data_IF_889250494396
#
_entry.id   IF_889250494396
#
_cell.length_a   1.000
_cell.length_b   1.000
_cell.length_c   1.000
_cell.angle_alpha   90.00
_cell.angle_beta   90.00
_cell.angle_gamma   90.00
#
_symmetry.space_group_name_H-M   'P 1'
#
loop_
_entity.id
_entity.type
_entity.pdbx_description
1 polymer ?
#
# COMPACT_ATOMS: atom_id res chain seq x y z
N UNK A 1 -14.25 -4.89 -36.03
CA UNK A 1 -12.93 -4.65 -36.81
C UNK A 1 -11.52 -4.65 -35.37
N UNK A 2 -11.28 -5.95 -35.77
CA UNK A 2 -10.27 -6.34 -33.93
C UNK A 2 -8.79 -5.55 -34.81
N UNK A 3 -8.14 -4.94 -33.58
CA UNK A 3 -6.88 -4.45 -33.81
C UNK A 3 -6.25 -5.16 -32.78
N UNK A 4 -5.32 -6.13 -32.98
CA UNK A 4 -4.19 -6.66 -32.01
C UNK A 4 -3.43 -5.65 -31.44
N UNK A 5 -3.48 -5.57 -30.07
CA UNK A 5 -2.27 -4.44 -29.33
C UNK A 5 -1.15 -6.32 -29.44
N UNK A 6 -0.06 -5.91 -30.05
CA UNK A 6 1.02 -6.08 -30.03
C UNK A 6 1.88 -6.08 -28.56
N UNK A 7 2.37 -7.20 -27.65
CA UNK A 7 3.00 -6.86 -27.02
C UNK A 7 4.25 -6.48 -27.25
N UNK A 8 4.65 -5.45 -26.90
CA UNK A 8 6.16 -4.61 -27.17
C UNK A 8 6.86 -4.94 -25.34
N UNK A 9 7.71 -6.05 -26.15
CA UNK A 9 9.12 -6.38 -25.00
C UNK A 9 9.36 -4.92 -24.41
N UNK A 10 8.35 -4.62 -23.40
CA UNK A 10 9.44 -2.94 -22.67
C UNK A 10 10.81 -3.47 -22.04
N UNK A 11 11.84 -3.13 -22.60
CA UNK A 11 13.04 -3.31 -21.92
C UNK A 11 12.81 -2.11 -20.50
N UNK A 12 13.13 -2.78 -19.52
CA UNK A 12 13.24 -2.58 -18.06
C UNK A 12 13.94 -1.24 -18.68
N UNK A 13 13.45 0.05 -18.22
CA UNK A 13 14.12 1.40 -18.30
C UNK A 13 15.50 1.59 -17.75
N UNK A 14 16.69 2.13 -18.04
CA UNK A 14 17.51 2.44 -17.39
C UNK A 14 17.55 2.79 -15.81
N UNK A 15 16.42 3.79 -15.44
CA UNK A 15 16.56 4.12 -14.13
C UNK A 15 15.56 2.74 -13.50
N UNK A 16 15.07 1.94 -13.71
CA UNK A 16 14.59 0.74 -12.99
C UNK A 16 15.99 -0.05 -12.56
N UNK A 17 17.16 -0.08 -13.32
CA UNK A 17 18.19 -0.53 -13.11
C UNK A 17 18.95 -0.31 -11.92
N UNK A 18 18.87 1.54 -11.84
CA UNK A 18 19.27 2.54 -11.20
C UNK A 18 18.92 2.45 -9.35
N UNK A 19 18.04 2.33 -9.39
CA UNK A 19 16.39 2.33 -8.22
C UNK A 19 16.84 1.30 -7.92
N UNK A 20 16.78 0.26 -8.49
CA UNK A 20 17.46 -1.31 -7.62
C UNK A 20 19.00 -1.11 -7.24
N UNK A 21 19.46 -0.85 -7.71
CA UNK A 21 20.94 -0.71 -7.33
C UNK A 21 21.59 0.06 -6.36
N UNK A 22 20.62 1.12 -6.63
CA UNK A 22 20.68 2.66 -5.15
C UNK A 22 19.59 1.51 -3.34
N UNK A 23 18.94 0.27 -3.83
CA UNK A 23 17.71 0.52 -2.92
C UNK A 23 18.77 -1.32 -2.47
N UNK A 24 19.05 -1.67 -3.39
CA UNK A 24 20.32 -3.20 -3.00
C UNK A 24 21.64 -2.16 -2.30
N UNK A 25 22.02 -1.11 -2.59
CA UNK A 25 23.05 -0.83 -1.81
C UNK A 25 22.32 0.16 0.12
N UNK A 26 21.40 0.38 -0.24
CA UNK A 26 20.91 0.59 0.83
C UNK A 26 20.49 -0.66 1.91
N UNK A 27 19.78 -1.60 1.21
CA UNK A 27 19.66 -3.09 1.89
C UNK A 27 20.56 -3.87 2.44
N UNK A 28 21.45 -3.62 1.28
CA UNK A 28 22.71 -4.45 1.62
C UNK A 28 23.24 -3.73 3.04
N UNK A 29 23.76 -2.43 2.99
CA UNK A 29 23.93 -1.56 4.24
C UNK A 29 23.48 -2.13 5.79
N UNK A 30 21.62 -2.03 5.35
CA UNK A 30 21.11 -1.96 6.33
C UNK A 30 21.25 -3.99 6.86
N UNK A 31 21.35 -4.77 5.80
CA UNK A 31 22.06 -6.14 6.34
C UNK A 31 23.07 -6.64 6.78
N UNK A 32 24.19 -5.83 6.34
CA UNK A 32 25.66 -6.44 6.68
C UNK A 32 26.54 -5.79 7.75
N UNK A 33 25.78 -4.43 8.31
CA UNK A 33 26.60 -3.72 9.58
C UNK A 33 27.73 -3.17 8.84
N UNK A 34 27.64 -1.67 9.16
CA UNK A 34 28.58 -0.95 9.31
C UNK A 34 30.38 -1.96 8.86
N UNK A 35 30.97 -1.50 8.15
CA UNK A 35 32.13 -2.04 7.64
C UNK A 35 32.78 -2.68 8.87
N UNK A 36 32.77 -3.85 8.47
CA UNK A 36 33.85 -4.60 9.13
C UNK A 36 35.39 -4.86 8.64
N UNK A 37 35.85 -4.02 9.83
CA UNK A 37 37.52 -4.79 9.99
C UNK A 37 37.61 -5.72 9.29
N UNK A 38 38.81 -6.41 8.16
CA UNK A 38 39.16 -7.28 7.56
C UNK A 38 40.50 -8.17 8.49
N UNK A 39 39.54 -9.01 9.20
CA UNK A 39 40.44 -10.31 10.08
C UNK A 39 40.33 -11.36 9.46
N UNK A 40 41.81 -11.99 9.02
CA UNK A 40 42.02 -13.46 8.56
C UNK A 40 41.38 -14.44 8.72
N UNK A 41 41.13 -15.04 7.15
CA UNK A 41 40.98 -16.71 7.35
C UNK A 41 40.59 -17.61 8.04
N UNK A 42 39.52 -18.28 7.34
CA UNK A 42 39.89 -19.71 7.91
C UNK A 42 38.27 -20.39 7.28
N UNK A 43 38.66 -21.39 5.67
CA UNK A 43 38.09 -21.83 5.13
C UNK A 43 37.45 -23.26 5.56
N UNK A 44 35.84 -22.92 5.76
CA UNK A 44 34.72 -23.70 6.16
C UNK A 44 34.15 -23.94 4.69
N UNK A 45 34.37 -25.44 4.25
CA UNK A 45 33.54 -25.86 3.62
C UNK A 45 31.97 -26.42 4.09
N UNK A 46 31.41 -25.43 3.68
CA UNK A 46 29.54 -25.30 3.83
C UNK A 46 28.87 -25.40 2.74
N UNK A 47 29.22 -26.81 1.60
CA UNK A 47 27.94 -26.80 0.50
C UNK A 47 26.87 -27.59 1.00
N UNK A 48 25.47 -26.98 0.63
CA UNK A 48 24.33 -27.59 0.64
C UNK A 48 23.40 -27.06 2.26
N UNK A 49 23.21 -25.69 2.51
CA UNK A 49 22.30 -25.09 3.18
C UNK A 49 21.17 -25.23 1.78
N UNK A 50 19.85 -25.90 2.31
CA UNK A 50 18.63 -25.26 1.70
C UNK A 50 17.82 -23.83 1.76
N UNK A 51 18.59 -23.65 0.25
CA UNK A 51 18.61 -22.06 -0.38
C UNK A 51 16.97 -21.78 -0.39
N UNK A 52 16.34 -21.35 1.31
CA UNK A 52 15.40 -20.60 1.98
C UNK A 52 15.45 -19.23 0.35
N UNK A 53 14.77 -19.42 -0.40
CA UNK A 53 14.64 -18.13 -1.20
C UNK A 53 14.23 -16.84 -0.67
N UNK A 54 14.95 -15.79 -0.71
CA UNK A 54 14.58 -14.41 -0.24
C UNK A 54 13.22 -14.17 -0.32
N UNK A 55 12.65 -13.96 0.33
CA UNK A 55 11.59 -13.41 0.67
C UNK A 55 11.51 -12.03 -0.29
N UNK A 56 12.35 -11.16 -0.70
CA UNK A 56 12.33 -10.31 -1.51
C UNK A 56 13.25 -10.36 -2.24
N UNK A 57 12.85 -9.69 -3.85
CA UNK A 57 12.90 -9.71 -5.30
C UNK A 57 14.62 -9.22 -5.19
N UNK A 58 15.94 -9.00 -6.11
CA UNK A 58 16.69 -8.15 -6.64
C UNK A 58 16.56 -7.16 -6.71
N UNK A 59 15.33 -7.09 -7.56
CA UNK A 59 14.98 -5.58 -7.88
C UNK A 59 13.29 -5.61 -7.61
N UNK A 60 12.40 -4.24 -7.39
CA UNK A 60 11.13 -4.05 -7.50
C UNK A 60 10.31 -4.24 -8.47
N UNK A 61 9.27 -5.20 -8.55
CA UNK A 61 8.51 -5.26 -9.74
C UNK A 61 7.45 -4.12 -9.56
N UNK A 62 7.71 -2.74 -10.07
CA UNK A 62 7.15 -1.35 -9.97
C UNK A 62 5.52 -1.50 -10.97
N UNK A 63 5.38 -3.00 -11.90
CA UNK A 63 3.93 -2.98 -12.74
C UNK A 63 3.09 -2.22 -11.70
N UNK A 64 2.16 -1.31 -12.08
CA UNK A 64 0.98 -1.05 -11.07
C UNK A 64 -0.27 -1.64 -12.25
N UNK A 65 -1.33 -2.37 -11.16
CA UNK A 65 -2.59 -2.46 -11.63
C UNK A 65 -3.26 -1.50 -11.29
N UNK A 66 -3.85 -0.76 -12.07
CA UNK A 66 -5.01 0.31 -11.56
C UNK A 66 -6.32 -0.09 -12.29
N UNK A 67 -7.38 0.64 -11.72
CA UNK A 67 -8.82 0.40 -12.10
C UNK A 67 -9.69 1.55 -11.25
N UNK A 68 -10.47 1.88 -12.01
CA UNK A 68 -11.39 3.01 -11.65
C UNK A 68 -12.51 2.65 -11.48
N UNK A 69 -13.92 3.21 -11.19
CA UNK A 69 -15.34 3.61 -11.01
C UNK A 69 -16.63 4.44 -10.20
N UNK A 70 -17.30 4.26 -10.36
CA UNK A 70 -18.31 5.25 -9.36
C UNK A 70 -19.32 4.94 -9.66
N UNK A 71 -20.55 5.11 -8.41
CA UNK A 71 -21.55 5.29 -8.49
C UNK A 71 -22.60 6.34 -9.04
N UNK A 72 -24.06 6.15 -9.25
CA UNK A 72 -25.06 7.36 -9.63
C UNK A 72 -25.39 8.20 -8.44
N UNK A 73 -24.55 7.52 -7.51
CA UNK A 73 -24.76 8.78 -6.43
C UNK A 73 -23.13 9.73 -5.74
N UNK A 74 -22.45 9.70 -6.89
CA UNK A 74 -21.29 10.60 -6.95
C UNK A 74 -20.39 10.09 -6.21
N UNK A 75 -20.46 9.30 -5.77
CA UNK A 75 -19.12 8.46 -5.12
C UNK A 75 -17.92 7.45 -6.02
N UNK A 76 -17.02 8.34 -6.36
CA UNK A 76 -15.93 7.69 -7.32
C UNK A 76 -15.07 7.04 -6.50
N UNK A 77 -14.09 6.13 -7.27
CA UNK A 77 -12.96 5.17 -6.34
C UNK A 77 -12.04 5.01 -7.46
N UNK A 78 -10.89 5.07 -6.88
CA UNK A 78 -9.61 4.32 -7.55
C UNK A 78 -8.84 3.43 -6.86
N UNK A 79 -8.19 2.22 -7.10
CA UNK A 79 -7.54 0.75 -6.74
C UNK A 79 -6.51 1.60 -7.50
N UNK A 80 -5.49 1.03 -6.59
CA UNK A 80 -3.76 0.86 -7.73
C UNK A 80 -3.24 -0.13 -6.31
N UNK A 81 -2.74 -1.49 -7.55
CA UNK A 81 -1.61 -2.12 -6.70
C UNK A 81 -0.32 -2.77 -7.42
N UNK A 82 0.88 -2.76 -6.41
CA UNK A 82 2.15 -3.13 -7.05
C UNK A 82 2.44 -4.11 -5.90
N UNK A 83 3.03 -4.67 -6.68
CA UNK A 83 3.93 -5.87 -5.72
C UNK A 83 5.36 -5.63 -5.18
N UNK A 84 5.99 -4.67 -5.73
CA UNK A 84 7.40 -4.03 -5.02
C UNK A 84 8.32 -5.09 -4.80
N UNK A 85 9.03 -4.92 -3.66
CA UNK A 85 10.29 -5.71 -3.47
C UNK A 85 9.90 -7.29 -3.16
N UNK A 86 8.96 -7.35 -3.12
CA UNK A 86 8.54 -9.11 -2.40
C UNK A 86 8.68 -10.06 -3.61
N UNK A 87 8.58 -11.10 -3.20
CA UNK A 87 8.83 -12.44 -4.51
C UNK A 87 7.55 -12.70 -4.90
N UNK A 88 6.63 -12.34 -4.46
CA UNK A 88 5.58 -12.78 -4.65
C UNK A 88 4.13 -11.83 -4.35
N UNK A 89 3.10 -11.24 -4.87
CA UNK A 89 2.17 -10.40 -4.65
C UNK A 89 1.25 -11.48 -4.21
N UNK A 90 0.52 -10.77 -2.85
CA UNK A 90 -0.25 -11.49 -2.20
C UNK A 90 -1.69 -11.10 -1.89
N UNK A 91 -1.67 -9.94 -2.10
CA UNK A 91 -2.40 -8.55 -1.89
C UNK A 91 -3.75 -9.16 -2.63
N UNK A 92 -5.33 -8.81 -2.42
CA UNK A 92 -6.21 -9.01 -3.19
C UNK A 92 -6.92 -7.55 -2.86
N UNK A 93 -7.93 -7.29 -3.54
CA UNK A 93 -8.99 -6.50 -3.27
C UNK A 93 -10.38 -6.49 -4.01
N UNK A 94 -11.31 -5.99 -3.63
CA UNK A 94 -13.18 -5.74 -3.93
C UNK A 94 -13.06 -4.35 -4.14
N UNK A 95 -13.84 -3.79 -5.26
CA UNK A 95 -14.32 -2.81 -5.17
C UNK A 95 -15.70 -2.87 -5.94
N UNK A 96 -17.14 -2.11 -5.10
CA UNK A 96 -18.15 -2.43 -5.52
C UNK A 96 -19.02 -0.92 -5.29
N UNK A 97 -19.06 -0.65 -6.26
CA UNK A 97 -19.85 0.75 -6.16
C UNK A 97 -20.80 0.74 -6.07
N UNK A 98 -22.20 -0.56 -6.58
CA UNK A 98 -23.22 -0.45 -5.98
C UNK A 98 -23.25 -1.90 -6.02
N UNK A 99 -24.27 -2.00 -4.65
CA UNK A 99 -24.55 -3.86 -4.92
C UNK A 99 -25.65 -4.21 -5.36
N UNK A 100 -26.06 -5.51 -5.26
CA UNK A 100 -27.60 -6.00 -5.97
C UNK A 100 -28.86 -5.90 -5.28
N UNK A 101 -29.59 -6.19 -5.86
CA UNK A 101 -31.24 -6.33 -5.19
C UNK A 101 -31.94 -4.83 -5.03
N UNK A 102 -31.69 -5.43 -3.65
CA UNK A 102 -32.50 -3.79 -2.65
C UNK A 102 -31.15 -3.19 -2.40
N UNK A 103 -30.01 -3.19 -2.84
CA UNK A 103 -29.56 -2.86 -2.38
C UNK A 103 -28.55 -2.00 -2.97
N UNK A 104 -28.80 -1.59 -4.29
CA UNK A 104 -28.77 -0.68 -5.38
C UNK A 104 -28.02 0.61 -4.96
N UNK A 105 -27.97 1.63 -3.61
CA UNK A 105 -27.76 2.18 -3.13
C UNK A 105 -26.57 1.99 -2.37
N UNK A 106 -25.91 1.09 -1.98
CA UNK A 106 -24.85 0.58 -1.01
C UNK A 106 -23.87 0.39 -1.60
N UNK A 107 -22.16 0.18 -0.91
CA UNK A 107 -21.35 0.31 -2.04
C UNK A 107 -20.17 -0.33 -0.86
N UNK A 108 -19.14 -1.44 -1.46
CA UNK A 108 -18.46 -2.16 -1.15
C UNK A 108 -16.91 -2.08 -1.26
N UNK A 109 -15.99 -1.53 -0.51
CA UNK A 109 -14.48 -1.65 -0.64
C UNK A 109 -13.96 -2.27 0.22
N UNK A 110 -13.08 -3.16 -0.14
CA UNK A 110 -12.08 -4.15 0.60
C UNK A 110 -10.56 -4.31 0.26
N UNK A 111 -9.48 -4.30 0.66
CA UNK A 111 -8.26 -4.48 0.99
C UNK A 111 -7.09 -5.94 1.79
N UNK A 112 -7.36 -7.02 0.53
CA UNK A 112 -7.08 -7.69 1.57
C UNK A 112 -5.40 -7.96 1.81
N UNK A 113 -4.97 -7.87 2.95
CA UNK A 113 -2.98 -8.30 2.64
C UNK A 113 -3.05 -9.83 2.87
N UNK A 114 -2.91 -10.51 2.03
CA UNK A 114 -2.52 -12.20 2.29
C UNK A 114 -0.69 -12.54 2.52
N UNK A 115 -0.74 -13.45 2.99
CA UNK A 115 0.64 -14.32 3.92
C UNK A 115 0.46 -15.78 3.57
N UNK A 116 1.88 -16.13 3.64
CA UNK A 116 2.39 -17.50 3.33
C UNK A 116 1.66 -17.76 2.09
N UNK A 117 1.36 -17.49 1.49
CA UNK A 117 0.29 -17.78 0.15
C UNK A 117 -0.65 -16.30 0.20
N UNK A 118 -1.11 -16.56 -1.52
CA UNK A 118 -2.30 -15.23 -2.05
C UNK A 118 -3.76 -16.54 -2.10
N UNK A 119 -4.09 -17.68 -1.50
CA UNK A 119 -5.06 -18.13 -1.72
C UNK A 119 -6.29 -17.73 -1.03
N UNK A 120 -5.97 -17.81 0.14
CA UNK A 120 -6.89 -16.85 1.44
C UNK A 120 -7.34 -15.42 0.97
N UNK A 121 -6.54 -14.22 0.47
CA UNK A 121 -6.82 -13.06 -0.12
C UNK A 121 -7.87 -13.04 -1.23
N UNK A 122 -7.17 -14.31 -2.34
CA UNK A 122 -8.16 -14.42 -3.36
C UNK A 122 -9.46 -14.40 -3.10
N UNK A 123 -9.66 -15.59 -2.35
CA UNK A 123 -10.94 -16.18 -1.81
C UNK A 123 -11.68 -15.11 -1.33
N UNK A 124 -11.39 -14.46 -0.19
CA UNK A 124 -12.22 -13.12 0.39
C UNK A 124 -12.33 -12.45 -0.62
N UNK A 125 -11.87 -11.93 -1.66
CA UNK A 125 -12.01 -10.81 -2.56
C UNK A 125 -13.12 -10.98 -3.38
N UNK A 126 -13.56 -12.53 -3.32
CA UNK A 126 -14.02 -12.93 -4.46
C UNK A 126 -15.44 -13.30 -3.69
N UNK A 127 -15.47 -13.98 -2.35
CA UNK A 127 -16.49 -14.56 -1.33
C UNK A 127 -17.43 -13.40 -0.54
N UNK A 128 -16.46 -12.69 0.16
CA UNK A 128 -16.45 -12.35 1.64
C UNK A 128 -18.03 -11.71 1.57
N UNK A 129 -18.06 -10.76 0.58
CA UNK A 129 -19.35 -9.52 0.61
C UNK A 129 -20.61 -10.68 0.26
N UNK A 130 -20.42 -11.62 -0.35
CA UNK A 130 -21.49 -12.71 -0.46
C UNK A 130 -21.68 -13.70 0.92
N UNK A 131 -20.93 -13.77 1.30
CA UNK A 131 -20.96 -14.60 3.14
C UNK A 131 -22.11 -13.80 4.29
N UNK A 132 -21.52 -12.21 4.03
CA UNK A 132 -22.11 -11.22 4.70
C UNK A 132 -23.29 -10.48 4.63
N UNK A 133 -23.66 -10.87 2.65
CA UNK A 133 -25.17 -10.60 2.38
C UNK A 133 -25.75 -12.14 3.18
N UNK A 134 -25.59 -13.09 3.05
CA UNK A 134 -25.95 -14.21 2.91
C UNK A 134 -26.43 -14.30 4.56
N UNK A 135 -25.95 -13.76 5.07
CA UNK A 135 -26.28 -13.39 6.83
C UNK A 135 -27.52 -12.85 7.52
N UNK A 136 -28.62 -12.37 5.75
CA UNK A 136 -29.13 -11.36 5.77
C UNK A 136 -29.26 -10.40 6.91
N UNK A 137 -28.21 -9.54 7.67
CA UNK A 137 -28.08 -8.54 8.63
C UNK A 137 -28.35 -7.42 7.62
N UNK A 138 -27.24 -7.42 6.23
CA UNK A 138 -27.59 -5.85 5.81
C UNK A 138 -28.81 -5.79 4.71
N UNK A 139 -29.37 -4.99 5.00
CA UNK A 139 -30.70 -4.43 4.56
C UNK A 139 -30.95 -3.41 4.29
N UNK A 140 -32.08 -2.94 3.60
CA UNK A 140 -32.21 -1.52 3.22
C UNK A 140 -33.32 -0.77 4.83
N UNK A 141 -33.35 -1.58 5.28
CA UNK A 141 -33.47 -0.91 6.92
C UNK A 141 -32.42 -0.24 7.31
N UNK A 142 -31.54 -0.47 7.01
CA UNK A 142 -29.98 0.18 7.55
C UNK A 142 -29.98 0.26 9.23
N UNK A 143 -30.42 -0.84 9.94
CA UNK A 143 -30.41 -1.57 11.42
C UNK A 143 -29.46 -1.47 11.61
N UNK A 144 -28.55 -0.35 12.79
CA UNK A 144 -26.98 -0.70 12.57
C UNK A 144 -26.61 -1.79 13.24
N UNK A 145 -26.83 -2.23 14.07
CA UNK A 145 -26.34 -3.19 15.12
C UNK A 145 -26.66 -4.72 14.14
N UNK A 146 -28.11 -5.08 13.76
CA UNK A 146 -28.15 -6.02 12.75
C UNK A 146 -27.18 -6.14 11.36
N UNK A 147 -26.64 -5.05 11.36
CA UNK A 147 -25.73 -4.82 9.73
C UNK A 147 -24.03 -5.05 10.37
N UNK A 148 -23.83 -5.02 12.20
CA UNK A 148 -22.79 -4.83 12.22
C UNK A 148 -22.98 -6.58 12.87
N UNK A 149 -23.68 -6.92 13.22
CA UNK A 149 -23.53 -8.86 13.56
C UNK A 149 -23.88 -9.37 12.46
N UNK A 150 -24.56 -9.29 10.70
CA UNK A 150 -24.45 -9.58 9.87
C UNK A 150 -22.80 -9.49 9.23
N UNK A 151 -22.22 -8.45 9.69
CA UNK A 151 -20.53 -8.49 9.01
C UNK A 151 -19.75 -9.34 10.20
N UNK A 152 -19.79 -9.64 11.18
CA UNK A 152 -19.52 -10.19 12.20
C UNK A 152 -19.64 -11.93 11.51
N UNK A 153 -20.87 -11.93 11.99
CA UNK A 153 -21.11 -13.67 11.47
C UNK A 153 -20.59 -14.34 10.13
N UNK A 154 -20.65 -12.96 9.02
CA UNK A 154 -20.05 -13.59 7.35
C UNK A 154 -18.67 -13.68 7.64
N UNK A 155 -17.86 -12.87 8.22
CA UNK A 155 -16.72 -13.40 8.80
C UNK A 155 -16.27 -14.69 9.23
N UNK A 156 -16.95 -15.20 10.50
CA UNK A 156 -17.14 -16.87 10.95
C UNK A 156 -17.29 -17.35 10.06
N UNK A 157 -18.29 -17.32 9.57
CA UNK A 157 -18.62 -18.37 8.09
C UNK A 157 -18.02 -18.66 7.44
N UNK A 158 -17.30 -17.41 6.61
CA UNK A 158 -16.47 -17.81 5.53
C UNK A 158 -15.10 -18.65 6.42
N UNK A 159 -14.42 -17.75 7.13
CA UNK A 159 -13.37 -18.48 7.89
C UNK A 159 -13.28 -20.20 8.19
N UNK A 160 -14.89 -20.60 8.46
CA UNK A 160 -15.31 -21.45 8.90
C UNK A 160 -15.71 -22.62 7.89
N UNK A 161 -16.03 -21.62 6.33
CA UNK A 161 -16.01 -22.55 5.66
C UNK A 161 -14.38 -22.70 4.98
N UNK A 162 -13.85 -22.04 4.70
CA UNK A 162 -12.49 -21.92 4.55
C UNK A 162 -11.46 -23.24 5.55
N UNK A 163 -11.76 -22.80 6.44
CA UNK A 163 -11.25 -23.98 7.59
C UNK A 163 -11.72 -25.57 7.27
N UNK A 164 -12.74 -25.62 6.93
CA UNK A 164 -13.57 -27.21 6.35
C UNK A 164 -12.90 -27.87 5.41
N UNK A 165 -12.48 -26.61 4.49
CA UNK A 165 -12.03 -26.97 3.32
C UNK A 165 -10.35 -27.28 3.61
N UNK A 166 -9.76 -26.38 4.21
CA UNK A 166 -8.31 -26.98 4.20
C UNK A 166 -8.01 -28.03 4.94
N UNK A 167 -8.59 -28.87 5.59
CA UNK A 167 -9.40 -30.27 6.27
C UNK A 167 -9.44 -31.09 5.39
N UNK A 168 -9.99 -31.02 4.13
CA UNK A 168 -10.72 -32.12 3.60
C UNK A 168 -10.12 -32.00 1.91
N UNK A 169 -9.82 -31.13 1.54
CA UNK A 169 -9.39 -30.99 0.47
C UNK A 169 -7.45 -30.59 0.23
N UNK A 170 -6.94 -30.38 1.12
CA UNK A 170 -5.37 -29.84 1.23
C UNK A 170 -4.88 -28.71 0.69
N UNK A 171 -6.40 -27.67 1.00
CA UNK A 171 -6.22 -26.36 0.85
C UNK A 171 -5.60 -25.12 1.48
N UNK A 172 -5.16 -24.04 1.13
CA UNK A 172 -4.30 -22.95 1.56
C UNK A 172 -4.64 -22.91 2.80
N UNK A 173 -3.25 -22.51 3.06
CA UNK A 173 -2.73 -22.56 5.02
C UNK A 173 -2.18 -21.35 4.71
N UNK A 174 -2.55 -20.27 3.93
CA UNK A 174 -2.37 -18.95 3.99
C UNK A 174 -3.54 -18.42 4.84
N UNK A 175 -3.05 -17.00 5.21
CA UNK A 175 -3.60 -16.01 5.78
C UNK A 175 -4.29 -14.87 5.31
N UNK A 176 -4.93 -14.01 5.55
CA UNK A 176 -5.19 -12.56 4.67
C UNK A 176 -5.45 -11.77 6.21
N UNK A 177 -5.65 -10.40 6.05
CA UNK A 177 -5.88 -9.71 6.49
C UNK A 177 -7.31 -8.88 5.77
N UNK A 178 -8.40 -8.05 6.24
CA UNK A 178 -9.12 -7.74 5.40
C UNK A 178 -9.72 -6.22 6.55
N UNK A 179 -9.16 -4.96 5.57
CA UNK A 179 -9.62 -3.73 5.82
C UNK A 179 -10.96 -3.45 4.43
N UNK A 180 -12.35 -3.39 5.16
CA UNK A 180 -13.17 -3.30 4.52
C UNK A 180 -14.10 -2.40 4.98
N UNK A 181 -15.03 -1.63 3.51
CA UNK A 181 -16.10 -0.78 3.94
C UNK A 181 -17.32 -1.46 3.44
N UNK A 182 -18.45 -1.12 4.20
CA UNK A 182 -19.55 -0.90 3.94
C UNK A 182 -20.35 0.37 3.57
N UNK A 183 -21.09 0.84 2.86
CA UNK A 183 -21.63 2.25 2.56
C UNK A 183 -22.98 2.04 2.17
N UNK A 184 -23.89 2.32 3.32
CA UNK A 184 -25.27 2.58 2.68
C UNK A 184 -25.77 4.09 2.66
N UNK A 185 -26.65 4.33 1.97
CA UNK A 185 -27.27 5.43 2.11
C UNK A 185 -27.31 6.77 3.21
N UNK A 186 -26.84 6.63 4.22
CA UNK A 186 -26.72 6.87 5.57
C UNK A 186 -25.71 6.48 6.65
N UNK A 187 -24.88 5.94 6.80
CA UNK A 187 -23.77 5.27 7.01
C UNK A 187 -22.32 4.93 6.52
N UNK A 188 -21.62 4.62 6.89
CA UNK A 188 -20.41 4.20 6.74
C UNK A 188 -20.01 2.94 7.97
N UNK A 189 -19.86 1.85 7.11
CA UNK A 189 -19.53 0.60 8.35
C UNK A 189 -17.91 0.15 7.73
N UNK A 190 -17.41 0.77 8.89
CA UNK A 190 -16.17 0.45 8.88
C UNK A 190 -15.44 -0.88 9.31
N UNK A 191 -14.47 -1.87 8.67
CA UNK A 191 -14.91 -3.09 9.10
C UNK A 191 -12.80 -3.66 8.80
N UNK A 192 -12.51 -3.99 10.05
CA UNK A 192 -11.21 -4.06 10.19
C UNK A 192 -10.78 -5.59 10.77
N UNK A 193 -10.26 -6.47 9.97
CA UNK A 193 -9.25 -8.11 10.83
C UNK A 193 -7.96 -7.79 10.09
N UNK A 194 -6.97 -6.86 10.76
CA UNK A 194 -5.64 -7.78 10.56
C UNK A 194 -5.28 -5.98 11.38
N UNK A 195 -3.95 -6.05 10.31
CA UNK A 195 -2.89 -4.66 9.81
C UNK A 195 -3.09 -4.05 8.84
N UNK A 196 -4.13 -4.27 8.33
CA UNK A 196 -4.59 -3.09 6.94
C UNK A 196 -5.27 -2.15 7.86
N UNK A 197 -5.63 -1.18 7.20
CA UNK A 197 -6.21 0.07 7.75
C UNK A 197 -7.41 0.81 6.81
N UNK A 198 -8.12 1.48 7.37
CA UNK A 198 -8.95 2.36 6.23
C UNK A 198 -9.56 3.82 7.16
N UNK A 199 -8.82 4.84 6.78
CA UNK A 199 -9.17 6.02 7.17
C UNK A 199 -10.24 6.82 6.67
N UNK A 200 -11.39 7.74 7.06
CA UNK A 200 -12.16 8.98 6.81
C UNK A 200 -11.41 10.41 6.99
N UNK A 201 -11.15 10.82 6.08
CA UNK A 201 -11.35 12.35 5.77
C UNK A 201 -12.63 13.02 5.53
N UNK A 202 -12.61 14.21 6.40
CA UNK A 202 -13.71 15.33 6.44
C UNK A 202 -13.03 16.84 7.00
N UNK A 203 -13.33 17.58 6.06
CA UNK A 203 -12.82 19.16 6.21
C UNK A 203 -11.09 19.13 6.31
N UNK A 204 -10.75 18.47 5.31
CA UNK A 204 -9.40 17.92 5.78
C UNK A 204 -8.60 17.32 6.74
N UNK A 205 -9.36 17.07 7.61
CA UNK A 205 -9.30 15.98 9.08
C UNK A 205 -8.98 14.70 9.00
N UNK A 206 -8.33 14.27 8.73
CA UNK A 206 -8.94 12.41 9.48
C UNK A 206 -9.79 12.48 11.10
N UNK A 207 -10.73 11.96 10.43
CA UNK A 207 -11.93 12.67 11.68
C UNK A 207 -12.25 10.71 12.29
N UNK A 208 -11.85 9.64 11.66
CA UNK A 208 -11.82 7.87 11.71
C UNK A 208 -10.73 7.35 11.01
N UNK A 209 -10.38 6.54 12.25
CA UNK A 209 -9.51 5.42 11.39
C UNK A 209 -9.63 3.98 11.97
N UNK A 210 -9.39 3.27 11.44
CA UNK A 210 -9.73 1.65 12.23
C UNK A 210 -8.20 1.30 12.58
N UNK A 211 -8.55 0.67 13.85
CA UNK A 211 -7.60 0.33 15.09
C UNK A 211 -6.80 -0.76 14.33
N UNK A 212 -5.43 -0.91 14.72
CA UNK A 212 -4.39 -2.66 13.76
C UNK A 212 -4.76 -3.18 14.78
N UNK A 213 -5.09 -4.52 14.58
CA UNK A 213 -4.95 -5.75 15.38
C UNK A 213 -3.71 -6.38 15.44
N UNK A 214 -2.47 -5.93 16.35
CA UNK A 214 -1.22 -5.98 16.42
C UNK A 214 -1.68 -7.42 17.80
N UNK A 215 -0.56 -8.13 18.00
CA UNK A 215 -0.32 -9.02 18.95
C UNK A 215 0.18 -8.46 20.30
N UNK A 216 1.03 -7.44 20.13
CA UNK A 216 1.42 -6.87 21.41
C UNK A 216 0.07 -5.78 22.22
N UNK A 217 -1.14 -6.00 21.04
CA UNK A 217 -2.32 -4.79 22.08
C UNK A 217 -3.04 -5.81 23.27
N UNK A 218 -3.56 -5.04 24.21
CA UNK A 218 -3.42 -5.53 25.40
C UNK A 218 -4.63 -6.75 25.43
N UNK A 219 -5.95 -6.45 24.57
CA UNK A 219 -7.31 -7.75 24.09
C UNK A 219 -6.62 -8.30 23.61
N UNK A 220 -5.49 -8.32 22.40
CA UNK A 220 -5.10 -9.44 21.75
C UNK A 220 -3.91 -10.28 22.18
N UNK A 221 -3.27 -9.48 23.14
CA UNK A 221 -2.05 -10.55 24.37
C UNK A 221 -2.80 -11.11 24.53
N UNK A 222 -4.30 -11.08 25.81
CA UNK A 222 -4.73 -11.28 26.32
C UNK A 222 -5.17 -12.46 25.73
N UNK A 223 -6.15 -12.56 24.91
CA UNK A 223 -6.79 -14.11 24.26
C UNK A 223 -5.38 -14.60 23.75
N UNK A 224 -4.57 -14.46 23.21
CA UNK A 224 -3.53 -15.37 23.20
C UNK A 224 -2.87 -16.10 23.91
N UNK A 225 -2.66 -15.56 25.35
CA UNK A 225 -1.94 -16.17 26.32
C UNK A 225 -2.94 -17.05 26.80
N UNK A 226 -4.61 -16.89 26.87
CA UNK A 226 -5.61 -17.09 27.17
C UNK A 226 -5.63 -18.34 26.35
N UNK A 227 -5.74 -18.35 25.39
CA UNK A 227 -5.47 -19.54 24.25
C UNK A 227 -4.42 -20.64 24.12
N UNK A 228 -2.89 -20.71 25.38
CA UNK A 228 -1.98 -20.81 25.29
C UNK A 228 -0.72 -20.43 25.03
N UNK A 229 -1.13 -19.40 23.92
CA UNK A 229 0.62 -19.10 23.17
C UNK A 229 0.90 -17.92 24.16
N UNK A 230 2.09 -17.15 23.06
CA UNK A 230 3.00 -16.55 23.57
C UNK A 230 3.08 -14.88 22.67
N UNK A 231 3.18 -14.08 22.84
CA UNK A 231 3.71 -13.11 22.04
C UNK A 231 5.50 -12.32 22.11
N UNK A 232 5.70 -12.95 21.47
CA UNK A 232 7.34 -13.06 21.40
C UNK A 232 7.79 -11.91 20.59
N UNK A 233 8.61 -10.97 20.32
CA UNK A 233 8.71 -9.94 19.06
C UNK A 233 7.77 -9.48 18.66
N UNK A 234 6.78 -9.02 19.07
CA UNK A 234 5.73 -8.01 18.66
C UNK A 234 4.49 -9.81 17.69
N UNK A 235 5.73 -10.72 17.84
CA UNK A 235 4.47 -11.83 16.93
C UNK A 235 4.07 -12.75 17.70
N UNK A 236 2.62 -13.14 17.51
CA UNK A 236 2.04 -14.55 17.99
C UNK A 236 3.04 -15.47 17.64
N UNK A 237 3.90 -16.20 19.20
CA UNK A 237 4.58 -17.54 18.96
C UNK A 237 6.06 -17.18 18.51
N UNK A 238 6.11 -15.94 18.54
CA UNK A 238 7.36 -15.42 17.57
C UNK A 238 6.93 -15.81 16.22
N UNK A 239 6.24 -16.05 15.47
CA UNK A 239 5.79 -16.38 14.25
C UNK A 239 5.09 -15.09 13.40
N UNK A 240 3.52 -15.20 13.65
CA UNK A 240 2.91 -14.04 12.64
C UNK A 240 3.03 -12.82 13.44
N UNK A 241 3.00 -11.61 12.63
CA UNK A 241 2.74 -10.07 13.17
C UNK A 241 2.34 -9.45 13.23
N UNK A 242 0.30 -10.14 12.45
CA UNK A 242 -0.67 -9.98 13.24
C UNK A 242 -1.50 -11.05 13.95
N UNK A 243 -2.27 -10.18 14.80
CA UNK A 243 -3.75 -11.27 15.93
C UNK A 243 -4.65 -11.38 15.18
N UNK A 244 -5.13 -10.92 14.16
CA UNK A 244 -6.54 -11.16 13.67
C UNK A 244 -6.30 -11.34 12.24
N UNK A 245 -6.65 -12.36 11.20
CA UNK A 245 -6.75 -12.63 10.19
C UNK A 245 -8.02 -13.74 9.96
N UNK A 246 -8.40 -13.90 8.54
CA UNK A 246 -8.90 -14.94 7.80
C UNK A 246 -8.01 -15.96 7.68
N UNK A 247 -8.45 -17.19 7.31
CA UNK A 247 -7.36 -18.23 7.31
C UNK A 247 -6.20 -18.51 8.47
N UNK A 248 -4.76 -18.86 8.47
CA UNK A 248 -4.14 -18.92 9.44
C UNK A 248 -4.81 -20.57 10.61
N UNK A 249 -5.23 -21.25 9.63
CA UNK A 249 -6.13 -22.40 10.15
C UNK A 249 -5.52 -23.21 11.56
N UNK A 250 -3.78 -23.29 11.67
CA UNK A 250 -2.31 -23.66 12.63
C UNK A 250 -3.08 -22.99 13.90
N UNK A 251 -2.53 -21.80 13.80
CA UNK A 251 -2.88 -20.56 15.18
C UNK A 251 -4.73 -20.60 15.54
N UNK A 252 -5.69 -21.86 14.94
CA UNK A 252 -7.16 -21.89 15.27
C UNK A 252 -7.49 -23.40 15.57
N UNK A 253 -6.58 -23.92 15.96
CA UNK A 253 -6.89 -25.21 16.36
C UNK A 253 -6.98 -25.43 18.05
N UNK A 254 -7.30 -24.79 18.74
CA UNK A 254 -6.96 -24.85 20.36
C UNK A 254 -8.61 -25.03 20.79
N UNK A 255 -8.54 -26.97 21.11
CA UNK A 255 -9.57 -27.55 21.51
C UNK A 255 -10.90 -26.67 22.15
N UNK A 256 -10.13 -26.16 23.48
CA UNK A 256 -11.08 -25.22 24.39
C UNK A 256 -11.35 -24.18 24.36
N UNK A 257 -11.14 -23.71 22.90
CA UNK A 257 -11.22 -22.09 22.36
C UNK A 257 -12.07 -22.05 21.57
N UNK A 258 -13.82 -21.09 21.48
CA UNK A 258 -14.51 -20.93 20.19
C UNK A 258 -13.30 -20.58 19.47
N UNK A 259 -13.62 -19.68 18.27
CA UNK A 259 -13.40 -19.85 17.09
C UNK A 259 -12.64 -18.26 17.38
N UNK A 260 -13.51 -17.38 18.33
CA UNK A 260 -12.94 -15.69 18.37
C UNK A 260 -11.94 -15.66 19.37
N UNK A 261 -11.55 -17.00 20.15
CA UNK A 261 -10.60 -16.74 21.43
C UNK A 261 -9.34 -17.81 20.93
N UNK A 262 -9.54 -17.70 19.62
CA UNK A 262 -8.07 -18.72 19.34
C UNK A 262 -6.84 -17.49 19.19
N UNK A 263 -5.65 -18.39 18.79
CA UNK A 263 -4.15 -17.66 18.68
C UNK A 263 -4.43 -16.73 17.78
N UNK A 264 -5.39 -16.91 16.53
CA UNK A 264 -5.70 -16.00 15.74
C UNK A 264 -7.23 -15.51 15.78
N UNK A 265 -7.67 -14.47 15.48
CA UNK A 265 -9.21 -14.79 15.61
C UNK A 265 -9.78 -13.81 14.41
N UNK A 266 -10.48 -14.69 14.11
CA UNK A 266 -11.05 -13.89 12.12
C UNK A 266 -12.57 -12.79 12.37
N UNK A 267 -12.66 -12.88 13.55
CA UNK A 267 -13.66 -11.77 14.31
C UNK A 267 -13.12 -10.17 14.05
N UNK A 268 -13.60 -9.38 12.81
CA UNK A 268 -13.37 -8.07 12.13
C UNK A 268 -13.88 -7.16 13.47
N UNK A 269 -13.52 -6.12 13.96
CA UNK A 269 -13.85 -4.93 14.47
C UNK A 269 -15.19 -4.53 13.68
N UNK A 270 -16.20 -4.02 13.96
CA UNK A 270 -17.24 -3.15 13.15
C UNK A 270 -17.58 -1.81 13.64
N UNK A 271 -17.17 -0.40 13.16
CA UNK A 271 -17.56 0.64 13.41
C UNK A 271 -18.29 1.48 12.65
N UNK A 272 -19.19 1.70 12.98
CA UNK A 272 -20.82 2.74 12.62
C UNK A 272 -20.46 3.98 12.67
N UNK A 273 -20.29 4.83 11.33
CA UNK A 273 -20.50 6.60 11.49
C UNK A 273 -21.64 7.10 10.60
N UNK A 274 -22.46 7.87 10.90
CA UNK A 274 -23.82 8.40 10.14
C UNK A 274 -22.85 9.35 9.06
N UNK A 275 -22.86 9.08 7.63
CA UNK A 275 -22.32 9.64 6.35
C UNK A 275 -22.65 11.60 6.99
N UNK A 276 -22.05 12.23 6.32
CA UNK A 276 -21.91 14.02 6.34
C UNK A 276 -21.95 14.20 4.89
N UNK A 277 -22.82 15.68 4.02
CA UNK A 277 -21.93 15.96 3.38
C UNK A 277 -20.66 16.36 3.09
N UNK A 278 -19.99 17.01 4.43
CA UNK A 278 -18.66 17.24 4.06
C UNK A 278 -17.61 16.08 4.17
N UNK A 279 -18.08 15.00 4.19
CA UNK A 279 -17.17 14.24 4.29
C UNK A 279 -16.60 14.07 2.85
N UNK A 280 -15.37 13.84 2.12
CA UNK A 280 -14.03 14.47 1.83
C UNK A 280 -13.77 13.08 0.94
N UNK A 281 -13.47 12.23 0.97
CA UNK A 281 -12.70 10.73 1.27
C UNK A 281 -12.67 9.75 1.78
N UNK A 282 -12.34 8.72 1.74
CA UNK A 282 -11.89 7.26 2.06
C UNK A 282 -10.42 6.43 1.39
N UNK A 283 -9.63 6.24 2.73
CA UNK A 283 -8.32 5.81 1.96
C UNK A 283 -8.36 4.36 2.65
N UNK A 284 -8.40 2.84 2.42
CA UNK A 284 -8.54 2.01 2.26
C UNK A 284 -6.94 1.73 2.03
N UNK A 285 -5.86 0.49 2.79
CA UNK A 285 -4.91 -0.19 2.37
C UNK A 285 -3.63 -0.82 3.50
N UNK A 286 -3.59 -1.61 2.88
CA UNK A 286 -2.34 -2.62 3.51
C UNK A 286 -1.58 -2.37 3.95
N UNK A 287 -0.64 -2.86 4.58
CA UNK A 287 0.28 -2.24 5.83
C UNK A 287 1.44 -1.78 5.06
N UNK A 288 2.10 -2.37 3.86
CA UNK A 288 2.91 -1.75 2.82
C UNK A 288 3.12 -0.51 2.66
N UNK A 289 1.62 0.34 2.53
CA UNK A 289 1.44 1.67 2.82
C UNK A 289 1.64 2.41 4.13
N UNK A 290 1.01 1.95 4.80
CA UNK A 290 0.90 2.73 6.26
C UNK A 290 1.83 2.58 6.95
N UNK A 291 2.75 1.34 6.93
CA UNK A 291 4.26 1.43 7.70
C UNK A 291 4.84 2.72 7.17
N UNK A 292 4.63 3.11 5.91
CA UNK A 292 5.96 3.70 5.08
C UNK A 292 4.91 5.65 5.57
N UNK A 293 3.77 5.96 5.87
CA UNK A 293 3.20 6.72 5.55
C UNK A 293 2.28 7.02 6.55
N UNK A 294 2.02 8.22 7.95
CA UNK A 294 1.32 8.30 9.02
C UNK A 294 -0.33 8.86 8.43
N UNK A 295 -0.98 8.54 9.13
CA UNK A 295 -2.51 8.82 8.49
C UNK A 295 -2.90 9.88 8.27
N UNK A 296 -2.12 10.88 9.04
CA UNK A 296 -2.48 12.74 9.17
C UNK A 296 -1.75 12.99 7.95
N UNK A 297 -0.32 12.68 7.34
CA UNK A 297 0.34 12.60 6.24
C UNK A 297 0.03 12.30 5.30
N UNK A 298 -0.60 10.32 4.92
CA UNK A 298 -1.23 10.19 3.85
C UNK A 298 -2.63 11.34 3.66
N UNK A 299 -3.81 11.92 4.67
CA UNK A 299 -4.88 11.94 4.66
C UNK A 299 -4.15 13.43 3.67
N UNK A 300 -3.44 14.50 4.68
CA UNK A 300 -3.11 15.71 3.59
C UNK A 300 -2.49 15.45 2.42
N UNK A 301 -1.37 14.70 2.06
CA UNK A 301 -0.97 14.20 0.57
C UNK A 301 -2.23 14.08 -0.65
N UNK A 302 -2.64 13.01 -0.13
CA UNK A 302 -4.00 12.70 -0.92
C UNK A 302 -4.93 14.12 -1.16
N UNK A 303 -5.39 14.89 -0.48
CA UNK A 303 -5.80 15.87 -0.09
C UNK A 303 -5.16 16.96 -1.25
N UNK A 304 -4.03 17.17 -1.20
CA UNK A 304 -3.43 18.31 -1.36
C UNK A 304 -3.31 17.78 -3.20
N UNK A 305 -3.20 16.44 -3.81
CA UNK A 305 -3.03 16.23 -5.26
C UNK A 305 -4.51 15.81 -5.41
N UNK A 306 -5.68 15.70 -4.93
CA UNK A 306 -7.12 16.12 -5.32
C UNK A 306 -7.57 17.39 -5.86
N UNK A 307 -6.65 18.63 -5.65
CA UNK A 307 -6.45 19.89 -5.82
C UNK A 307 -5.78 19.64 -7.24
N UNK A 308 -4.97 19.56 -7.30
CA UNK A 308 -3.72 19.44 -9.21
C UNK A 308 -4.07 18.25 -9.70
N UNK A 309 -5.17 17.10 -10.04
CA UNK A 309 -4.74 15.97 -10.62
C UNK A 309 -6.64 15.74 -10.16
N UNK A 310 -7.49 15.66 -11.76
CA UNK A 310 -8.10 14.87 -11.82
C UNK A 310 -8.83 13.34 -11.73
N UNK A 311 -7.29 12.72 -12.05
CA UNK A 311 -7.03 11.27 -12.22
C UNK A 311 -6.80 10.45 -10.89
N UNK A 312 -8.07 9.68 -10.65
CA UNK A 312 -7.50 9.13 -8.66
C UNK A 312 -6.66 7.71 -9.00
N UNK A 313 -6.61 7.58 -10.32
CA UNK A 313 -5.85 6.47 -10.80
C UNK A 313 -4.08 6.89 -10.81
N UNK A 314 -3.97 8.02 -10.81
CA UNK A 314 -2.58 8.72 -10.87
C UNK A 314 -2.09 9.12 -9.58
N UNK A 315 -3.16 9.80 -8.15
CA UNK A 315 -3.10 9.65 -7.25
C UNK A 315 -2.65 8.21 -6.11
N UNK A 316 -3.21 7.23 -6.67
CA UNK A 316 -3.43 6.03 -5.97
C UNK A 316 -1.61 5.31 -6.50
N UNK A 317 -1.38 5.75 -8.12
CA UNK A 317 -0.09 5.39 -7.84
C UNK A 317 1.10 6.26 -7.52
N UNK A 318 0.87 7.96 -7.37
CA UNK A 318 1.93 8.68 -6.61
C UNK A 318 1.55 8.18 -5.12
N UNK A 319 0.90 7.72 -4.76
CA UNK A 319 0.87 6.92 -3.11
C UNK A 319 2.16 6.01 -2.77
N UNK A 320 1.49 5.20 -4.03
CA UNK A 320 2.55 3.63 -4.18
C UNK A 320 3.55 4.00 -4.24
N UNK A 321 4.07 5.09 -4.98
CA UNK A 321 5.59 5.47 -5.18
C UNK A 321 6.04 6.08 -4.23
N UNK A 322 5.35 7.03 -3.38
CA UNK A 322 5.85 7.69 -2.39
C UNK A 322 6.15 6.67 -1.18
N UNK A 323 5.92 5.74 -1.21
CA UNK A 323 5.95 4.85 -0.40
C UNK A 323 6.97 3.73 -0.53
N UNK A 324 7.05 3.85 -1.59
CA UNK A 324 8.35 2.70 -2.47
C UNK A 324 9.56 3.61 -1.97
N UNK A 325 9.49 5.20 -2.10
CA UNK A 325 10.49 5.66 -2.16
C UNK A 325 10.73 6.38 -0.60
N UNK A 326 9.90 6.41 0.15
CA UNK A 326 10.02 6.45 1.86
C UNK A 326 10.65 5.02 1.99
N UNK A 327 10.87 3.88 1.48
CA UNK A 327 11.27 2.51 1.77
C UNK A 327 10.43 1.87 2.34
N UNK A 328 9.16 1.38 1.72
CA UNK A 328 8.39 0.12 1.78
C UNK A 328 8.85 -1.20 1.05
N UNK A 329 9.03 -1.78 1.41
CA UNK A 329 9.51 -3.02 0.75
C UNK A 329 8.08 -4.36 0.43
N UNK A 330 7.39 -3.89 0.64
CA UNK A 330 6.34 -4.67 1.02
C UNK A 330 5.19 -5.21 -0.15
N UNK A 331 4.47 -5.60 -0.87
CA UNK A 331 3.09 -5.39 -1.30
C UNK A 331 2.55 -4.17 -1.22
N UNK A 332 1.88 -3.62 -1.80
CA UNK A 332 1.00 -2.29 -1.44
C UNK A 332 -0.34 -1.83 -2.45
N UNK A 333 -1.21 -1.90 -1.78
CA UNK A 333 -2.51 -1.82 -2.16
C UNK A 333 -3.27 -0.80 -1.60
N UNK A 334 -3.65 0.16 -2.81
CA UNK A 334 -4.56 1.01 -2.16
C UNK A 334 -5.98 1.55 -2.39
N UNK A 335 -7.04 1.85 -2.40
CA UNK A 335 -8.52 2.17 -2.53
C UNK A 335 -8.63 3.69 -2.05
N UNK A 336 -8.82 4.74 -3.30
CA UNK A 336 -9.22 5.98 -2.56
C UNK A 336 -10.59 6.16 -3.00
N UNK A 337 -11.65 6.25 -2.22
CA UNK A 337 -13.06 6.57 -2.36
C UNK A 337 -12.96 7.92 -2.33
N UNK A 338 -13.87 8.66 -3.20
CA UNK A 338 -13.73 10.19 -3.15
C UNK A 338 -15.64 10.49 -2.99
N UNK A 339 -16.10 11.32 -2.27
CA UNK A 339 -17.40 11.57 -1.90
C UNK A 339 -17.93 12.60 -2.66
N UNK A 340 -18.91 13.78 -2.94
CA UNK A 340 -19.14 14.75 -3.49
C UNK A 340 -18.81 16.11 -2.70
N UNK A 341 -17.76 15.78 -1.69
CA UNK A 341 -17.43 16.48 -0.79
C UNK A 341 -16.10 17.11 -0.78
N UNK A 342 -15.61 16.20 -1.80
CA UNK A 342 -14.12 15.87 -2.07
C UNK A 342 -13.72 17.31 -2.43
N UNK A 343 -12.11 17.86 -2.28
CA UNK A 343 -11.29 18.83 -2.57
C UNK A 343 -11.74 18.78 -4.58
N UNK A 344 -11.85 19.90 -4.99
CA UNK A 344 -12.14 19.84 -6.33
C UNK A 344 -10.67 20.55 -6.77
N UNK A 345 -10.10 20.23 -8.02
CA UNK A 345 -9.24 21.24 -9.12
C UNK A 345 -9.09 22.34 -8.32
N UNK A 346 -7.92 23.11 -8.07
CA UNK A 346 -7.85 24.48 -7.73
C UNK A 346 -6.72 25.48 -8.56
N UNK A 347 -7.06 25.78 -9.06
CA UNK A 347 -6.00 26.62 -10.47
C UNK A 347 -4.96 27.21 -9.66
N UNK A 348 -5.15 27.98 -7.98
CA UNK A 348 -4.30 28.26 -7.41
C UNK A 348 -3.54 26.90 -7.36
N UNK A 349 -3.49 25.95 -6.61
CA UNK A 349 -3.07 24.67 -6.42
C UNK A 349 -1.97 24.04 -7.59
N UNK A 350 -2.67 24.24 -8.74
CA UNK A 350 -2.06 24.21 -10.20
C UNK A 350 -0.91 24.81 -10.64
N UNK A 351 -1.02 26.58 -10.13
CA UNK A 351 0.13 27.36 -10.54
C UNK A 351 1.40 27.15 -9.42
N UNK A 352 0.90 27.36 -8.11
CA UNK A 352 1.91 26.28 -7.56
C UNK A 352 2.79 25.59 -7.63
N UNK A 353 1.57 24.19 -7.83
CA UNK A 353 2.48 22.67 -7.92
C UNK A 353 3.62 23.27 -9.55
N UNK A 354 3.15 24.09 -10.23
CA UNK A 354 4.01 24.13 -11.50
C UNK A 354 4.91 25.36 -11.36
N UNK A 355 4.74 25.90 -10.16
CA UNK A 355 6.30 27.01 -9.76
C UNK A 355 6.96 25.85 -9.08
N UNK A 356 6.37 25.05 -8.26
CA UNK A 356 7.34 24.31 -7.17
C UNK A 356 8.35 23.11 -8.61
N UNK A 357 8.02 22.61 -9.60
CA UNK A 357 8.35 21.70 -10.66
C UNK A 357 9.21 22.63 -11.62
N UNK A 358 9.31 24.21 -12.00
CA UNK A 358 10.50 24.93 -11.95
C UNK A 358 11.26 24.77 -11.01
N UNK A 359 11.03 24.94 -9.91
CA UNK A 359 12.29 25.75 -9.00
C UNK A 359 12.89 24.24 -8.83
N UNK A 360 12.54 23.28 -8.53
CA UNK A 360 13.47 21.79 -8.78
C UNK A 360 13.96 21.56 -9.72
N UNK A 361 13.32 21.99 -11.01
CA UNK A 361 14.37 21.80 -12.29
C UNK A 361 15.47 23.06 -12.13
N UNK A 362 15.44 23.88 -11.84
CA UNK A 362 16.70 25.02 -11.65
C UNK A 362 17.58 24.40 -10.21
N UNK A 363 17.10 23.97 -9.47
CA UNK A 363 18.06 23.14 -8.61
C UNK A 363 18.72 22.17 -8.60
N UNK A 364 18.00 21.52 -9.29
CA UNK A 364 18.79 20.19 -10.11
C UNK A 364 19.74 20.71 -11.17
N UNK A 365 19.47 21.44 -12.29
CA UNK A 365 20.35 22.20 -12.80
C UNK A 365 21.29 22.48 -12.27
N UNK A 366 21.24 23.33 -11.33
CA UNK A 366 22.56 24.46 -10.60
C UNK A 366 23.17 23.14 -9.03
N UNK A 367 22.84 21.88 -9.35
CA UNK A 367 23.73 21.08 -8.22
C UNK A 367 24.65 20.30 -9.25
N UNK A 368 24.04 19.85 -10.31
CA UNK A 368 24.86 19.42 -11.84
C UNK A 368 26.15 20.40 -12.35
N UNK A 369 25.60 21.41 -12.78
CA UNK A 369 26.15 22.66 -12.91
C UNK A 369 27.44 22.83 -11.47
N UNK A 370 27.63 22.60 -10.81
CA UNK A 370 28.57 22.69 -9.55
C UNK A 370 29.38 21.79 -9.36
N UNK A 371 29.57 20.65 -9.84
CA UNK A 371 29.75 19.69 -9.72
C UNK A 371 30.87 19.65 -10.62
N UNK A 372 31.49 20.37 -11.43
CA UNK A 372 32.01 20.76 -12.68
C UNK A 372 33.39 19.73 -13.21
N UNK A 373 33.57 18.90 -12.16
CA UNK A 373 34.65 17.81 -12.36
C UNK A 373 34.55 16.24 -11.80
N UNK A 374 32.84 16.21 -11.39
CA UNK A 374 32.79 14.39 -11.09
C UNK A 374 30.78 14.78 -11.42
N UNK A 375 30.53 14.03 -12.47
CA UNK A 375 29.08 13.59 -12.67
C UNK A 375 28.50 12.98 -11.75
N UNK A 376 27.80 14.08 -10.85
CA UNK A 376 27.11 13.83 -9.97
C UNK A 376 25.81 12.71 -9.37
N UNK A 377 26.02 11.35 -9.07
CA UNK A 377 24.99 10.75 -9.07
C UNK A 377 23.70 11.00 -8.58
N UNK A 378 22.27 10.14 -9.34
CA UNK A 378 21.19 10.85 -9.31
C UNK A 378 21.05 10.82 -7.43
N UNK A 379 21.72 10.35 -6.71
CA UNK A 379 21.31 10.00 -5.25
C UNK A 379 22.29 11.17 -4.58
N UNK A 380 23.32 11.70 -5.20
CA UNK A 380 23.82 13.03 -4.49
C UNK A 380 22.74 14.22 -4.70
N UNK A 381 22.42 14.15 -6.10
CA UNK A 381 21.39 15.08 -6.20
C UNK A 381 20.30 15.09 -5.34
N UNK A 382 19.34 14.20 -4.79
CA UNK A 382 18.55 13.38 -3.88
C UNK A 382 19.26 14.16 -2.84
N UNK A 383 19.98 13.57 -2.33
CA UNK A 383 20.53 13.58 -0.42
C UNK A 383 20.44 15.30 -0.68
N UNK A 384 20.88 16.24 -1.41
CA UNK A 384 21.30 17.87 -1.75
C UNK A 384 19.95 18.36 -1.92
N UNK A 385 18.47 18.01 -2.73
CA UNK A 385 17.64 18.94 -2.48
C UNK A 385 17.12 18.50 -0.94
N UNK A 386 17.11 16.89 -0.48
CA UNK A 386 16.09 16.80 0.60
C UNK A 386 17.16 17.57 2.15
N UNK A 387 18.42 18.01 1.59
CA UNK A 387 18.48 19.01 3.13
C UNK A 387 18.67 20.39 2.68
N UNK A 388 17.94 20.95 1.57
CA UNK A 388 17.31 22.05 1.49
C UNK A 388 16.06 22.34 1.86
N UNK A 389 15.78 23.45 2.55
CA UNK A 389 14.35 23.73 3.25
C UNK A 389 13.71 24.61 1.27
N UNK A 390 12.90 23.46 0.97
CA UNK A 390 12.05 23.65 -0.42
C UNK A 390 10.68 24.26 -0.34
N UNK A 391 10.50 26.14 -0.28
CA UNK A 391 8.73 26.04 0.11
C UNK A 391 7.61 25.35 -1.17
N UNK A 392 6.63 24.93 -0.60
CA UNK A 392 5.40 24.53 -1.28
C UNK A 392 5.50 23.14 -1.61
N UNK A 393 6.25 21.76 -1.16
CA UNK A 393 6.10 20.96 -1.08
C UNK A 393 4.74 20.14 -0.65
N UNK A 394 4.49 19.27 -1.23
CA UNK A 394 3.49 18.73 -1.03
C UNK A 394 3.28 17.81 0.36
N UNK A 395 2.00 18.79 1.46
CA UNK A 395 2.17 18.33 2.68
C UNK A 395 2.43 16.46 3.33
N UNK A 396 2.70 15.93 3.88
CA UNK A 396 3.11 14.26 4.20
C UNK A 396 4.47 13.58 3.83
N UNK A 397 4.18 14.26 1.94
CA UNK A 397 5.31 13.66 0.97
C UNK A 397 6.43 14.22 0.80
N UNK A 398 6.62 15.59 1.29
CA UNK A 398 7.44 16.38 1.69
C UNK A 398 8.54 16.55 -0.08
N UNK A 399 10.00 16.12 -0.19
CA UNK A 399 10.34 16.09 -1.51
C UNK A 399 10.32 14.86 -2.10
N UNK A 400 10.52 13.75 -1.31
CA UNK A 400 10.17 12.15 -1.79
C UNK A 400 9.26 12.24 -2.86
N UNK A 401 8.41 13.16 -2.75
CA UNK A 401 6.97 12.85 -3.32
C UNK A 401 6.98 13.48 -4.82
N UNK A 402 8.30 14.56 -4.69
CA UNK A 402 8.70 15.30 -5.99
C UNK A 402 10.17 14.46 -7.03
N UNK A 403 10.19 12.91 -6.70
CA UNK A 403 11.38 12.28 -6.95
C UNK A 403 11.22 11.93 -8.32
N UNK A 404 10.04 11.75 -8.88
CA UNK A 404 9.66 11.92 -10.51
C UNK A 404 10.11 12.58 -11.00
N UNK A 405 9.99 13.83 -10.56
CA UNK A 405 10.13 15.62 -11.29
C UNK A 405 11.75 15.60 -11.08
N UNK A 406 12.27 15.14 -9.55
CA UNK A 406 13.80 15.54 -9.59
C UNK A 406 14.64 14.21 -10.63
N UNK A 407 13.73 13.01 -10.70
CA UNK A 407 14.19 12.24 -11.71
C UNK A 407 14.37 12.32 -13.30
N UNK A 408 12.90 12.92 -13.52
CA UNK A 408 12.86 13.41 -15.52
C UNK A 408 14.22 15.01 -15.47
N UNK A 409 13.83 15.68 -14.26
CA UNK A 409 15.14 16.79 -14.21
C UNK A 409 16.23 16.39 -15.08
N UNK A 410 16.87 15.67 -13.50
CA UNK A 410 18.32 15.27 -13.85
C UNK A 410 18.43 14.28 -14.99
N UNK A 411 17.83 13.64 -15.23
CA UNK A 411 17.92 12.95 -16.67
C UNK A 411 18.00 14.54 -18.02
N UNK A 412 17.23 14.92 -18.35
CA UNK A 412 17.03 16.23 -19.01
C UNK A 412 18.47 16.58 -19.55
N UNK A 413 19.27 16.99 -18.00
CA UNK A 413 20.30 18.19 -17.42
C UNK A 413 21.57 17.17 -17.82
N UNK A 414 21.61 16.03 -17.27
CA UNK A 414 22.87 15.08 -17.62
C UNK A 414 22.86 14.91 -19.10
N UNK A 415 21.74 14.68 -19.83
CA UNK A 415 21.93 14.62 -21.00
C UNK A 415 22.49 16.17 -22.19
N UNK A 416 22.03 16.82 -22.08
CA UNK A 416 22.63 18.00 -21.90
C UNK A 416 23.86 18.45 -21.35
N UNK A 417 24.36 17.95 -20.70
CA UNK A 417 26.21 18.46 -20.60
C UNK A 417 26.67 17.20 -21.29
N UNK A 418 26.20 16.02 -21.25
CA UNK A 418 26.67 15.48 -22.08
C UNK A 418 26.99 15.69 -23.91
N UNK A 419 25.98 15.93 -24.45
CA UNK A 419 26.13 17.37 -25.52
C UNK A 419 26.67 17.98 -25.54
N UNK A 420 26.62 18.32 -24.96
CA UNK A 420 27.56 20.17 -24.61
C UNK A 420 29.59 19.53 -25.12
N UNK A 421 30.08 18.72 -24.12
CA UNK A 421 31.12 18.64 -23.93
C UNK A 421 31.57 17.82 -25.42
N UNK A 422 30.52 17.01 -26.12
CA UNK A 422 30.72 16.39 -27.41
C UNK A 422 31.13 17.22 -28.34
N UNK A 423 30.55 18.54 -28.16
CA UNK A 423 30.46 19.27 -29.02
C UNK A 423 32.24 20.55 -28.64
N UNK A 424 31.87 20.39 -27.56
CA UNK A 424 33.96 21.16 -27.42
C UNK A 424 34.78 20.07 -27.43
N UNK A 425 34.36 18.98 -27.48
CA UNK A 425 36.09 18.22 -28.02
C UNK A 425 36.18 17.83 -29.51
N UNK A 426 34.65 17.79 -30.43
CA UNK A 426 34.82 18.05 -31.64
C UNK A 426 35.30 19.40 -32.36
N UNK A 427 35.03 20.80 -31.61
CA UNK A 427 35.52 21.37 -31.59
C UNK A 427 37.54 22.02 -31.28
N UNK A 428 37.40 21.16 -30.65
CA UNK A 428 39.22 21.40 -30.37
C UNK A 428 40.16 20.38 -31.44
N UNK A 429 39.54 19.41 -31.79
CA UNK A 429 40.21 18.50 -32.91
C UNK A 429 40.33 19.44 -34.30
N UNK A 430 39.71 20.37 -34.37
CA UNK A 430 39.95 21.56 -35.53
C UNK A 430 40.88 22.83 -35.70
N UNK A 431 41.52 22.47 -34.82
CA UNK A 431 42.63 23.73 -34.48
C UNK A 431 44.07 23.34 -34.47
#
# INVERSE_FOLDING_TARGET
>A
MKTARRASNVEVPSFLRQLVKETEKMVTFFFKGGPKETGCGEEDNLDEEDSMQSPYLDRPNLEKHVSEGGSQLGVNYAVASMQGWRAQMEDAHTCMPQLREELTDWAYYAVFDGHAGNGVAQYCSRNLLDYILATGGVKATEAPEQVKEGIREGFLDIDRHMHKLARQDNWDHSGSTAAAVIMSPRYIYFINCGDSRTLLCHDGKVVFYTEDHKPFNPREKERIQNAGGSVTLQRVNGSLAVSRALGDFDFKEVEWRPQTEQLVSPEPEVYELERKPEDEFLILACDGVWDAIGNEELCAFVRSRLQVCDDLREICTQVIDLCLYKGSLDNMSIIIVCFPGAPQLSQEALQQEAALEQLIDMKVEEIIQRSKDEDPDLLYVIKILAAEEMPGLPPGGGITSKRDCIIASYQKHIIAVKSQEAMDIEGSEED
#
